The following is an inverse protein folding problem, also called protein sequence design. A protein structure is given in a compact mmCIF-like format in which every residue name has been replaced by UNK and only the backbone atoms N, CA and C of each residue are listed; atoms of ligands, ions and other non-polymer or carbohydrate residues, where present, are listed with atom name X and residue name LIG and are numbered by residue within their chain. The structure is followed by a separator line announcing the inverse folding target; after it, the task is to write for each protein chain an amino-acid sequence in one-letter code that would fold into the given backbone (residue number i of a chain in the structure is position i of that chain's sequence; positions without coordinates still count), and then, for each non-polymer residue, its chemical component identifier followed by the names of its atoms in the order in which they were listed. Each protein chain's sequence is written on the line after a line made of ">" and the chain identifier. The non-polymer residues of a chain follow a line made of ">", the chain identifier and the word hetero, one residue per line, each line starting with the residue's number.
data_IF_538099328392
#
_entry.id   IF_538099328392
#
_cell.length_a   1.000
_cell.length_b   1.000
_cell.length_c   1.000
_cell.angle_alpha   90.00
_cell.angle_beta   90.00
_cell.angle_gamma   90.00
#
_symmetry.space_group_name_H-M   'P 1'
#
loop_
_entity.id
_entity.type
_entity.pdbx_description
1 polymer ?
#
# COMPACT_ATOMS: atom_id res chain seq x y z
N UNK A 1 7.65 6.26 13.08
CA UNK A 1 6.40 6.02 12.52
C UNK A 1 5.63 6.81 12.01
N UNK A 2 5.61 8.33 12.71
CA UNK A 2 4.55 9.23 12.57
C UNK A 2 4.69 9.57 10.97
N UNK A 3 5.84 10.05 10.68
CA UNK A 3 5.94 10.80 9.42
C UNK A 3 5.59 10.03 8.62
N UNK A 4 5.88 8.90 8.27
CA UNK A 4 5.32 7.85 7.17
C UNK A 4 3.71 7.78 6.80
N UNK A 5 3.06 7.70 7.93
CA UNK A 5 1.22 8.02 8.04
C UNK A 5 1.11 9.64 7.87
N UNK A 6 1.59 10.75 8.19
CA UNK A 6 1.35 11.93 7.97
C UNK A 6 1.61 11.56 6.16
N UNK A 7 2.91 11.60 5.82
CA UNK A 7 3.46 11.08 4.21
C UNK A 7 2.18 10.69 3.29
N UNK A 8 1.33 10.04 3.81
CA UNK A 8 0.47 8.90 3.21
C UNK A 8 -1.12 9.82 2.95
N UNK A 9 -0.95 10.50 4.46
CA UNK A 9 -2.43 11.29 4.30
C UNK A 9 -2.08 12.28 3.42
N UNK A 10 -1.21 13.02 3.31
CA UNK A 10 -0.91 14.07 2.26
C UNK A 10 -1.22 13.73 0.82
N UNK A 11 -0.48 12.97 0.53
CA UNK A 11 -0.79 12.10 -0.48
C UNK A 11 -2.29 11.70 -0.81
N UNK A 12 -2.74 11.11 -0.23
CA UNK A 12 -4.76 10.97 -0.20
C UNK A 12 -5.51 12.45 -0.34
N UNK A 13 -4.68 13.30 0.68
CA UNK A 13 -5.71 14.62 0.27
C UNK A 13 -5.57 15.15 -1.00
N UNK A 14 -4.34 15.00 -1.29
CA UNK A 14 -3.86 15.59 -2.79
C UNK A 14 -4.62 14.69 -4.05
N UNK A 15 -4.12 13.70 -4.22
CA UNK A 15 -4.96 12.65 -4.66
C UNK A 15 -6.65 12.82 -4.71
N UNK A 16 -6.79 12.92 -3.99
CA UNK A 16 -8.41 13.35 -4.02
C UNK A 16 -8.88 14.62 -4.33
N UNK A 17 -8.11 15.98 -4.18
CA UNK A 17 -7.82 17.70 -4.81
C UNK A 17 -7.70 17.36 -5.84
N UNK A 18 -6.35 15.92 -6.48
CA UNK A 18 -6.36 16.71 -7.74
C UNK A 18 -7.34 15.50 -8.87
N UNK A 19 -8.43 15.09 -8.25
CA UNK A 19 -9.18 13.84 -8.71
C UNK A 19 -10.22 14.79 -8.80
N UNK A 20 -11.15 15.75 -8.23
CA UNK A 20 -11.97 17.06 -8.04
C UNK A 20 -11.45 17.63 -9.23
N UNK A 21 -10.28 18.55 -9.26
CA UNK A 21 -9.67 19.13 -10.08
C UNK A 21 -9.98 18.80 -11.61
N UNK A 22 -9.27 17.73 -12.03
CA UNK A 22 -8.91 17.25 -13.19
C UNK A 22 -10.01 16.35 -13.71
N UNK A 23 -10.48 15.86 -13.21
CA UNK A 23 -12.16 14.78 -13.00
C UNK A 23 -11.48 13.93 -13.63
N UNK A 24 -10.03 13.29 -13.15
CA UNK A 24 -9.76 11.67 -13.61
C UNK A 24 -10.13 10.80 -12.23
N UNK A 25 -10.76 10.12 -12.28
CA UNK A 25 -11.13 9.13 -11.23
C UNK A 25 -9.60 8.57 -10.85
N UNK A 26 -8.71 8.48 -11.63
CA UNK A 26 -7.47 7.28 -11.64
C UNK A 26 -6.24 7.92 -10.41
N UNK A 27 -6.33 9.62 -10.62
CA UNK A 27 -5.79 9.87 -9.22
C UNK A 27 -5.97 9.51 -8.04
N UNK A 28 -7.15 8.23 -7.28
CA UNK A 28 -6.80 7.64 -6.22
C UNK A 28 -6.23 6.39 -6.30
N UNK A 29 -6.18 6.41 -7.60
CA UNK A 29 -5.06 4.89 -7.72
C UNK A 29 -4.00 5.32 -7.14
N UNK A 30 -3.66 6.59 -6.93
CA UNK A 30 -2.36 6.76 -5.96
C UNK A 30 -2.25 6.07 -4.56
N UNK A 31 -2.70 6.61 -3.90
CA UNK A 31 -2.56 6.29 -2.22
C UNK A 31 -2.80 4.29 -2.41
N UNK A 32 -3.97 3.87 -3.34
CA UNK A 32 -3.90 2.26 -3.07
C UNK A 32 -2.77 1.69 -3.81
N UNK A 33 -1.96 2.52 -4.55
CA UNK A 33 -0.65 1.84 -5.05
C UNK A 33 0.45 2.18 -4.02
N UNK A 34 0.23 3.17 -3.49
CA UNK A 34 1.52 2.76 -1.97
C UNK A 34 1.18 2.51 -1.41
N UNK A 35 -0.31 2.13 -0.63
CA UNK A 35 -0.31 1.14 -0.35
C UNK A 35 0.01 -0.37 -0.38
N UNK A 36 0.09 -0.86 -1.96
CA UNK A 36 0.31 -1.97 -2.24
C UNK A 36 2.04 -2.16 -2.44
N UNK A 37 2.39 -1.02 -2.66
CA UNK A 37 4.12 -0.91 -2.59
C UNK A 37 4.53 -1.22 -1.50
N UNK A 38 4.04 -0.91 -0.50
CA UNK A 38 4.38 -0.70 0.95
C UNK A 38 4.52 -2.47 1.40
N UNK A 39 2.81 -3.26 0.87
CA UNK A 39 2.65 -4.20 1.48
C UNK A 39 3.93 -5.18 0.26
N UNK A 40 4.21 -4.77 -0.99
CA UNK A 40 5.21 -5.45 -1.66
C UNK A 40 6.47 -5.75 -1.03
N UNK A 41 6.97 -4.67 -0.74
CA UNK A 41 8.18 -3.96 0.08
C UNK A 41 8.15 -5.19 0.94
N UNK A 42 7.17 -5.15 1.83
CA UNK A 42 7.15 -6.32 3.15
C UNK A 42 7.29 -7.69 3.02
N UNK A 43 6.67 -7.92 2.07
CA UNK A 43 6.15 -9.43 1.44
C UNK A 43 7.66 -9.76 1.14
N UNK A 44 8.63 -8.62 0.43
CA UNK A 44 9.98 -9.14 -0.38
C UNK A 44 10.90 -8.94 1.22
N UNK A 45 10.67 -8.29 1.81
CA UNK A 45 11.39 -8.31 3.49
C UNK A 45 11.04 -9.46 4.47
N UNK A 46 10.60 -10.21 4.26
CA UNK A 46 9.81 -11.48 5.08
C UNK A 46 11.21 -12.48 4.47
N UNK A 47 11.97 -13.30 5.63
CA UNK A 47 12.71 -13.65 5.27
C UNK A 47 12.38 -15.49 4.94
N UNK A 48 10.99 -15.46 4.54
CA UNK A 48 10.61 -16.51 4.54
C UNK A 48 9.74 -16.37 2.91
N UNK A 49 10.16 -17.71 2.14
CA UNK A 49 9.20 -17.66 1.10
C UNK A 49 7.68 -17.57 1.25
N UNK A 50 7.12 -16.48 0.72
CA UNK A 50 5.57 -16.32 0.33
C UNK A 50 4.78 -17.06 1.03
N UNK A 51 5.28 -18.07 0.03
CA UNK A 51 3.99 -19.80 -0.12
C UNK A 51 3.90 -19.95 1.43
N UNK A 52 5.30 -20.62 1.83
CA UNK A 52 5.96 -20.93 3.01
C UNK A 52 5.36 -20.42 4.27
N UNK A 53 5.38 -18.76 4.50
CA UNK A 53 4.34 -18.05 5.47
C UNK A 53 3.64 -18.29 5.02
N UNK A 54 2.63 -18.17 4.64
CA UNK A 54 1.27 -18.65 4.19
C UNK A 54 0.91 -19.99 4.45
N UNK A 55 1.11 -20.86 4.82
CA UNK A 55 0.94 -22.44 5.00
C UNK A 55 1.44 -22.29 6.42
N UNK A 56 2.54 -21.75 7.02
CA UNK A 56 2.87 -21.48 8.44
C UNK A 56 1.57 -20.93 8.90
N UNK A 57 1.18 -19.18 8.73
CA UNK A 57 0.14 -19.34 8.88
C UNK A 57 -1.43 -19.69 8.95
N UNK A 58 -1.63 -20.26 7.81
CA UNK A 58 -3.11 -21.18 7.65
C UNK A 58 -2.87 -22.32 8.19
N UNK A 59 -1.90 -22.81 8.64
CA UNK A 59 -1.92 -24.15 9.80
C UNK A 59 -1.75 -25.71 8.84
N UNK A 60 -1.17 -24.81 7.35
CA UNK A 60 -1.40 -26.05 6.45
C UNK A 60 -0.13 -26.70 6.47
N UNK A 61 0.35 -27.75 7.01
CA UNK A 61 1.50 -28.40 7.30
C UNK A 61 1.53 -29.37 6.01
#
# INVERSE_FOLDING_TARGET
>A
MMAILIAFWILAIAAIAGMLKWKKPILLAAPFAAMGLYVAVQIILVPLPLWETIQMIMGMR
#
